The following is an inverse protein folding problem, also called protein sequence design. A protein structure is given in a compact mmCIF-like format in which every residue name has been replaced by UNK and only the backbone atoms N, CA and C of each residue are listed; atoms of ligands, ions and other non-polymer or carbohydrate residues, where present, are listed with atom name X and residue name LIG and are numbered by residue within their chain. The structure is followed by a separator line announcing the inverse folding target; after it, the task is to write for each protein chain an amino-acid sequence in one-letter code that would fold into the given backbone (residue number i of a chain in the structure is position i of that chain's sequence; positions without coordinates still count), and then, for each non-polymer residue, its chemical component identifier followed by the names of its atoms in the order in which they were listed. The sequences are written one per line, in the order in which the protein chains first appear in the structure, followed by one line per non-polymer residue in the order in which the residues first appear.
data_IF_001912024600
#
_entry.id   IF_001912024600
#
_cell.length_a   1.000
_cell.length_b   1.000
_cell.length_c   1.000
_cell.angle_alpha   90.00
_cell.angle_beta   90.00
_cell.angle_gamma   90.00
#
_symmetry.space_group_name_H-M   'P 1'
#
loop_
_entity.id
_entity.type
_entity.pdbx_description
1 polymer ?
#
# COMPACT_ATOMS: atom_id res chain seq x y z
N UNK A 1 -4.12 -3.17 -10.26
CA UNK A 1 -4.11 -3.00 -9.04
C UNK A 1 -3.36 -2.08 -8.70
N UNK A 2 -3.59 -1.63 -7.54
CA UNK A 2 -2.21 -0.72 -6.73
C UNK A 2 -2.37 -1.26 -5.33
N UNK A 3 -0.97 -1.93 -4.54
CA UNK A 3 -0.83 -2.37 -3.51
C UNK A 3 -0.11 -1.32 -2.40
N UNK A 4 -0.68 -0.93 -1.29
CA UNK A 4 -0.10 -0.27 -0.37
C UNK A 4 0.53 -1.12 0.94
N UNK A 5 1.72 -0.84 1.71
CA UNK A 5 2.11 -1.27 2.57
C UNK A 5 2.96 -0.38 3.34
N UNK A 6 2.90 -0.37 4.88
CA UNK A 6 3.68 0.41 5.52
C UNK A 6 5.00 -0.33 5.97
N UNK A 7 5.30 -1.09 5.31
CA UNK A 7 6.85 -1.63 4.96
C UNK A 7 7.82 -0.94 4.37
N UNK A 8 9.21 -0.63 4.97
CA UNK A 8 10.19 0.06 4.26
C UNK A 8 10.51 -0.75 3.47
N UNK A 9 10.81 0.83 2.32
CA UNK A 9 11.36 0.66 0.58
C UNK A 9 12.45 -0.44 0.58
N UNK A 10 13.49 -0.45 1.59
CA UNK A 10 14.20 -1.85 1.79
C UNK A 10 13.61 -2.90 1.38
N UNK A 11 12.65 -3.36 1.75
CA UNK A 11 11.71 -4.56 1.67
C UNK A 11 11.28 -5.01 0.62
N UNK A 12 11.07 -3.70 -0.68
CA UNK A 12 10.34 -3.97 -1.98
C UNK A 12 10.71 -5.06 -2.65
N UNK A 13 11.68 -5.81 -2.54
CA UNK A 13 11.83 -7.41 -3.53
C UNK A 13 11.47 -7.96 -2.75
N UNK A 14 11.30 -8.27 -1.35
CA UNK A 14 10.69 -9.33 -0.46
C UNK A 14 9.02 -9.26 -0.51
N UNK A 15 8.30 -7.89 -0.50
CA UNK A 15 7.38 -7.84 -0.80
C UNK A 15 6.43 -7.82 -1.99
N UNK A 16 6.88 -7.82 -3.15
CA UNK A 16 6.53 -8.06 -4.29
C UNK A 16 6.56 -9.56 -4.60
N UNK A 17 7.81 -10.46 -3.92
CA UNK A 17 8.20 -11.68 -4.20
C UNK A 17 6.22 -12.43 -3.31
N UNK A 18 6.37 -11.87 -2.21
CA UNK A 18 5.43 -12.55 -1.48
C UNK A 18 3.76 -12.06 -2.02
N UNK A 19 4.00 -10.84 -2.47
CA UNK A 19 2.32 -10.66 -3.37
C UNK A 19 2.02 -11.63 -4.25
N UNK A 20 3.53 -11.87 -5.22
CA UNK A 20 3.53 -12.96 -6.50
C UNK A 20 3.59 -14.48 -5.84
N UNK A 21 3.60 -14.94 -4.81
CA UNK A 21 3.17 -16.18 -3.76
C UNK A 21 2.23 -16.43 -3.70
N UNK A 22 1.26 -15.54 -3.32
CA UNK A 22 0.20 -15.51 -3.13
C UNK A 22 -0.80 -16.38 -4.29
N UNK A 23 -1.38 -17.33 -3.85
CA UNK A 23 -2.47 -17.97 -4.42
C UNK A 23 -3.22 -18.74 -3.64
N UNK A 24 -4.58 -18.42 -4.46
CA UNK A 24 -5.91 -19.11 -3.17
C UNK A 24 -6.46 -20.07 -4.38
N UNK A 25 -7.12 -21.14 -4.67
CA UNK A 25 -7.99 -21.69 -5.38
C UNK A 25 -7.44 -21.43 -6.58
N UNK A 26 -6.46 -21.49 -6.44
CA UNK A 26 -5.34 -21.51 -8.18
C UNK A 26 -5.76 -20.14 -8.98
N UNK A 27 -6.34 -19.10 -7.66
CA UNK A 27 -6.22 -17.79 -8.05
C UNK A 27 -5.13 -16.80 -7.76
N UNK A 28 -4.46 -16.45 -8.32
CA UNK A 28 -3.21 -15.35 -8.36
C UNK A 28 -3.83 -13.93 -8.15
N UNK A 29 -3.07 -12.89 -7.00
CA UNK A 29 -3.30 -11.50 -7.33
C UNK A 29 -2.68 -10.65 -8.42
N UNK A 30 -3.49 -10.11 -8.89
CA UNK A 30 -2.94 -9.33 -10.49
C UNK A 30 -1.60 -8.67 -9.91
N UNK A 31 -1.02 -8.72 -11.03
CA UNK A 31 -0.01 -7.31 -11.14
C UNK A 31 -0.55 -6.45 -10.48
N UNK A 32 0.86 -4.90 -10.24
CA UNK A 32 0.08 -3.98 -9.91
C UNK A 32 1.70 -3.21 -9.16
N UNK A 33 1.52 -2.17 -9.23
CA UNK A 33 2.63 -1.44 -8.46
C UNK A 33 2.39 -1.75 -6.54
N UNK A 34 3.25 -1.45 -6.09
CA UNK A 34 3.40 -1.58 -4.69
C UNK A 34 4.08 -0.20 -4.44
N UNK A 35 3.49 0.23 -3.72
CA UNK A 35 3.51 1.90 -2.92
C UNK A 35 4.28 1.45 -1.31
N UNK A 36 5.24 1.72 -0.67
CA UNK A 36 5.83 1.18 0.57
C UNK A 36 6.37 2.61 1.38
N UNK A 37 6.65 2.22 2.77
CA UNK A 37 7.38 4.06 3.25
C UNK A 37 8.32 4.26 2.97
N UNK A 38 8.89 5.58 2.73
CA UNK A 38 9.76 5.94 2.30
C UNK A 38 11.24 5.97 2.94
N UNK A 39 10.74 5.59 4.25
CA UNK A 39 11.82 5.32 5.45
C UNK A 39 12.34 3.93 4.95
N UNK A 40 13.60 4.21 5.91
CA UNK A 40 14.73 3.27 6.30
C UNK A 40 14.11 2.00 7.06
N UNK A 41 14.27 0.83 6.49
CA UNK A 41 13.70 -0.31 7.96
C UNK A 41 13.43 0.04 9.76
N UNK A 42 14.99 0.84 9.74
CA UNK A 42 14.96 0.93 10.79
C UNK A 42 14.00 2.50 11.55
N UNK A 43 13.89 3.25 10.48
CA UNK A 43 12.57 4.58 10.90
C UNK A 43 11.49 3.84 10.55
N UNK A 44 11.11 2.96 10.11
CA UNK A 44 10.26 2.37 10.21
C UNK A 44 9.38 1.67 11.20
N UNK A 45 10.83 0.64 11.28
CA UNK A 45 9.95 0.08 12.59
C UNK A 45 9.65 1.05 14.02
N UNK A 46 10.90 1.65 14.01
CA UNK A 46 10.46 2.91 15.44
C UNK A 46 9.33 3.42 15.52
N UNK A 47 8.87 3.93 13.59
CA UNK A 47 7.54 4.48 13.80
C UNK A 47 6.34 3.61 13.93
N UNK A 48 6.40 2.57 13.65
CA UNK A 48 5.37 1.34 13.78
C UNK A 48 5.52 0.84 15.61
N UNK A 49 6.79 0.74 16.04
CA UNK A 49 6.82 0.19 17.91
C UNK A 49 7.15 1.41 18.67
N UNK A 50 7.32 2.35 18.21
CA UNK A 50 7.49 3.46 19.15
C UNK A 50 6.64 4.75 18.78
N UNK A 51 6.10 5.28 17.74
CA UNK A 51 5.75 6.49 17.45
C UNK A 51 4.60 6.10 17.08
N UNK A 52 3.68 4.57 16.95
CA UNK A 52 2.82 4.10 16.35
C UNK A 52 1.60 5.02 15.48
N UNK A 53 2.11 5.38 14.18
CA UNK A 53 2.00 6.56 13.48
C UNK A 53 1.93 5.46 12.22
N UNK A 54 1.53 4.45 11.68
CA UNK A 54 1.77 3.75 10.52
C UNK A 54 0.63 4.92 9.13
N UNK A 55 -0.40 5.21 9.95
CA UNK A 55 -1.46 5.70 9.03
C UNK A 55 -0.88 7.36 8.49
N UNK A 56 0.00 8.08 9.17
CA UNK A 56 0.32 9.12 8.25
C UNK A 56 0.80 8.89 7.22
N UNK A 57 1.70 7.87 7.29
CA UNK A 57 1.90 7.61 5.36
C UNK A 57 1.39 6.91 4.68
N UNK A 58 0.40 6.25 4.83
CA UNK A 58 -0.53 6.09 3.96
C UNK A 58 -1.76 7.15 3.59
N UNK A 59 -2.52 7.96 4.36
CA UNK A 59 -2.67 9.09 3.88
C UNK A 59 -2.10 9.73 2.82
N UNK A 60 -0.73 10.25 3.18
CA UNK A 60 0.46 10.83 2.40
C UNK A 60 0.65 10.12 1.47
N UNK A 61 1.07 9.17 1.33
CA UNK A 61 1.36 8.03 -0.18
C UNK A 61 0.10 8.18 -1.35
N UNK A 62 -1.32 8.42 -0.49
CA UNK A 62 -2.52 8.24 -1.07
C UNK A 62 -2.81 9.28 -1.91
N UNK A 63 -2.85 10.30 -0.84
CA UNK A 63 -3.08 11.73 -1.22
C UNK A 63 -2.37 12.06 -2.37
N UNK A 64 -1.21 11.99 -2.44
CA UNK A 64 0.23 12.13 -3.62
C UNK A 64 -0.27 11.34 -4.80
N UNK A 65 -0.60 10.13 -4.60
CA UNK A 65 -1.16 9.33 -5.53
C UNK A 65 -2.28 10.05 -6.25
N UNK A 66 -3.49 10.77 -5.71
CA UNK A 66 -4.21 10.78 -5.89
C UNK A 66 -3.86 12.25 -6.69
N UNK A 67 -3.23 13.03 -6.30
CA UNK A 67 -2.76 14.51 -7.47
C UNK A 67 -2.38 14.44 -8.65
N UNK A 68 -1.65 12.44 -9.01
CA UNK A 68 -1.04 12.55 -10.03
C UNK A 68 -1.87 11.97 -11.08
N UNK A 69 -3.71 12.20 -10.89
CA UNK A 69 -4.23 11.72 -11.88
C UNK A 69 -5.47 12.90 -11.97
N UNK A 70 -5.98 13.86 -13.26
CA UNK A 70 -6.62 14.34 -13.75
C UNK A 70 -8.35 14.66 -13.27
N UNK A 71 -8.46 13.06 -12.88
CA UNK A 71 -9.87 13.37 -12.54
C UNK A 71 -10.05 13.54 -10.54
N UNK A 72 -11.17 13.75 -10.62
CA UNK A 72 -11.39 13.92 -8.88
C UNK A 72 -11.35 12.83 -7.68
N UNK A 73 -11.74 12.08 -8.61
CA UNK A 73 -11.50 10.73 -8.04
C UNK A 73 -11.33 9.48 -8.51
N UNK A 74 -9.84 9.30 -8.40
CA UNK A 74 -9.51 8.32 -9.22
C UNK A 74 -9.44 6.74 -8.82
N UNK A 75 -9.72 6.60 -7.66
CA UNK A 75 -9.92 5.43 -6.65
C UNK A 75 -11.15 5.08 -6.93
N UNK A 76 -11.30 3.83 -7.30
CA UNK A 76 -12.74 2.64 -7.48
C UNK A 76 -13.32 2.60 -5.97
N UNK A 77 -12.12 1.88 -4.82
CA UNK A 77 -12.38 1.25 -4.28
C UNK A 77 -11.29 0.76 -3.15
N UNK A 78 -11.01 0.20 -1.37
CA UNK A 78 -10.68 -0.08 -0.96
C UNK A 78 -10.47 -1.55 -0.12
N UNK A 79 -9.51 -2.46 0.38
CA UNK A 79 -9.60 -3.61 1.10
C UNK A 79 -8.85 -3.34 2.25
N UNK A 80 -8.84 -3.68 3.23
CA UNK A 80 -8.29 -3.62 4.49
C UNK A 80 -8.64 -3.89 6.02
N UNK A 81 -7.62 -3.82 7.05
CA UNK A 81 -7.79 -4.63 8.14
C UNK A 81 -8.07 -3.85 9.21
N UNK A 82 -8.37 -2.51 9.25
CA UNK A 82 -8.31 -1.34 10.20
C UNK A 82 -9.45 -0.73 9.84
N UNK A 83 -10.96 0.09 10.68
CA UNK A 83 -11.90 0.62 10.39
C UNK A 83 -11.11 2.12 9.71
N UNK A 84 -10.39 2.28 10.42
CA UNK A 84 -10.09 4.15 10.06
C UNK A 84 -9.32 3.92 8.87
N UNK A 85 -8.66 3.10 8.36
CA UNK A 85 -8.09 3.16 7.04
C UNK A 85 -8.67 1.95 6.06
N UNK A 86 -9.64 2.14 5.60
CA UNK A 86 -9.90 1.18 4.49
C UNK A 86 -8.27 1.13 3.43
N UNK A 87 -8.02 -0.04 4.26
CA UNK A 87 -6.47 -0.50 3.43
C UNK A 87 -6.97 -0.41 2.36
N UNK A 88 -5.92 -0.85 0.88
CA UNK A 88 -6.66 -0.07 0.01
C UNK A 88 -6.00 -1.13 -1.68
N UNK A 89 -6.25 -1.95 -1.95
CA UNK A 89 -6.68 -2.35 -3.13
C UNK A 89 -7.51 -1.66 -4.14
N UNK A 90 -6.90 -0.54 -4.86
CA UNK A 90 -7.54 0.52 -5.49
C UNK A 90 -7.93 -0.15 -7.00
N UNK A 91 -9.25 -0.51 -7.39
CA UNK A 91 -9.28 -0.69 -8.68
C UNK A 91 -9.41 0.87 -9.34
N UNK A 92 -8.28 1.11 -10.35
CA UNK A 92 -8.72 1.85 -11.62
C UNK A 92 -9.76 1.61 -12.48
N UNK A 93 -10.42 2.78 -12.74
CA UNK A 93 -11.04 3.25 -13.92
C UNK A 93 -10.78 3.41 -14.84
N UNK A 94 -10.05 2.57 -16.15
CA UNK A 94 -10.12 2.96 -17.01
C UNK A 94 -11.68 3.92 -17.90
#
# INVERSE_FOLDING_TARGET
MVYLSSRAIGQSHTTKQYLKSIAQDSKQLPDGPVLLSPTSVLVAFRREVIERRPEEFKIAALSDLKKLFPVKQPFFAGFGNRETLYSYIFFYRM
#
